data_IF_834815696047
#
_entry.id   IF_834815696047
#
_cell.length_a   1.000
_cell.length_b   1.000
_cell.length_c   1.000
_cell.angle_alpha   90.00
_cell.angle_beta   90.00
_cell.angle_gamma   90.00
#
_symmetry.space_group_name_H-M   'P 1'
#
loop_
_entity.id
_entity.type
_entity.pdbx_description
1 polymer ?
#
# COMPACT_ATOMS: atom_id res chain seq x y z
N UNK A 1 -42.12 -9.32 28.31
CA UNK A 1 -41.39 -9.70 27.40
C UNK A 1 -41.68 -8.00 26.52
N UNK A 2 -40.51 -7.03 26.46
CA UNK A 2 -40.81 -6.26 25.28
C UNK A 2 -39.56 -6.77 24.10
N UNK A 3 -39.95 -6.58 22.94
CA UNK A 3 -39.81 -7.06 21.56
C UNK A 3 -37.91 -5.73 21.79
N UNK A 4 -36.79 -6.03 21.30
CA UNK A 4 -35.68 -5.60 21.67
C UNK A 4 -35.41 -5.50 19.21
N UNK A 5 -35.88 -3.94 18.87
CA UNK A 5 -35.39 -3.78 17.47
C UNK A 5 -34.02 -3.18 17.42
N UNK A 6 -33.41 -3.72 16.51
CA UNK A 6 -32.41 -3.55 15.86
C UNK A 6 -31.84 -2.21 15.43
N UNK A 7 -30.62 -1.93 16.49
CA UNK A 7 -29.62 -0.79 16.66
C UNK A 7 -28.62 -1.02 14.99
N UNK A 8 -29.19 0.43 14.05
CA UNK A 8 -28.26 0.74 13.10
C UNK A 8 -26.89 1.04 13.65
N UNK A 9 -25.60 0.50 13.36
CA UNK A 9 -24.67 1.48 13.48
C UNK A 9 -24.21 2.40 12.27
N UNK A 10 -24.44 3.58 12.83
CA UNK A 10 -23.67 4.44 11.55
C UNK A 10 -22.08 4.67 12.41
N UNK A 11 -21.17 4.11 11.25
CA UNK A 11 -19.82 3.94 11.61
C UNK A 11 -19.47 5.43 11.01
N UNK A 12 -19.39 6.46 11.27
CA UNK A 12 -18.90 7.85 11.21
C UNK A 12 -17.33 7.48 10.25
N UNK A 13 -17.12 7.57 9.22
CA UNK A 13 -15.74 7.64 8.32
C UNK A 13 -14.94 8.61 8.16
N UNK A 14 -14.17 9.14 9.57
CA UNK A 14 -13.20 10.87 9.16
C UNK A 14 -12.01 9.60 9.04
N UNK A 15 -11.78 9.93 7.78
CA UNK A 15 -10.23 9.92 6.80
C UNK A 15 -10.12 11.08 6.79
N UNK A 16 -8.46 11.14 7.65
CA UNK A 16 -7.49 11.88 8.05
C UNK A 16 -7.49 12.34 6.48
N UNK A 17 -7.50 13.57 6.33
CA UNK A 17 -7.02 13.94 5.06
C UNK A 17 -5.78 14.16 4.81
N UNK A 18 -5.19 13.73 4.17
CA UNK A 18 -3.55 13.93 3.68
C UNK A 18 -3.81 15.74 2.65
N UNK A 19 -3.08 16.89 3.16
CA UNK A 19 -3.26 17.91 2.71
C UNK A 19 -2.11 17.97 1.98
N UNK A 20 -2.09 17.37 0.90
CA UNK A 20 -0.93 18.21 -0.55
C UNK A 20 -1.24 19.03 -0.83
N UNK A 21 -0.37 20.08 -0.02
CA UNK A 21 -0.84 21.81 -0.56
C UNK A 21 -0.38 21.60 -2.26
N UNK A 22 -1.73 21.56 -2.56
CA UNK A 22 -2.42 22.07 -3.97
C UNK A 22 -2.21 23.76 -3.67
N UNK A 23 -1.22 23.96 -5.01
CA UNK A 23 -1.02 25.10 -5.49
C UNK A 23 -2.43 25.36 -6.47
N UNK A 24 -3.57 26.36 -6.28
CA UNK A 24 -4.87 25.83 -7.10
C UNK A 24 -3.99 27.13 -8.31
N UNK A 25 -3.49 26.81 -9.34
CA UNK A 25 -3.84 27.79 -10.77
C UNK A 25 -5.01 27.45 -11.12
N UNK A 26 -5.70 28.88 -10.88
CA UNK A 26 -6.78 29.54 -11.73
C UNK A 26 -6.69 29.14 -13.59
N UNK A 27 -7.13 28.88 -13.64
CA UNK A 27 -7.07 28.32 -15.69
C UNK A 27 -8.27 28.86 -16.11
N UNK A 28 -8.29 30.13 -16.63
CA UNK A 28 -8.52 30.80 -17.24
C UNK A 28 -9.20 30.30 -18.41
N UNK A 29 -10.27 29.73 -18.91
CA UNK A 29 -10.51 29.01 -20.15
C UNK A 29 -11.18 30.23 -21.13
N UNK A 30 -10.24 30.33 -21.92
CA UNK A 30 -10.69 31.58 -23.16
C UNK A 30 -11.27 30.89 -24.44
N UNK A 31 -12.67 30.86 -24.70
CA UNK A 31 -13.08 30.08 -25.69
C UNK A 31 -13.14 30.85 -27.01
N UNK A 32 -12.31 30.27 -28.07
CA UNK A 32 -12.07 29.85 -29.08
C UNK A 32 -13.14 29.32 -30.13
N UNK A 33 -14.00 30.39 -30.92
CA UNK A 33 -15.02 30.06 -31.94
C UNK A 33 -14.77 29.83 -33.58
N UNK A 34 -14.73 29.21 -33.62
CA UNK A 34 -14.27 28.69 -35.03
C UNK A 34 -15.70 28.29 -35.72
N UNK A 35 -15.75 29.48 -36.33
CA UNK A 35 -17.04 29.12 -37.50
C UNK A 35 -15.98 28.79 -39.14
N UNK A 36 -16.72 28.90 -39.59
CA UNK A 36 -16.69 27.85 -41.36
C UNK A 36 -16.52 26.90 -41.27
N UNK A 37 -17.24 26.13 -42.09
CA UNK A 37 -18.14 26.27 -43.33
C UNK A 37 -17.98 25.08 -44.76
N UNK A 38 -18.49 25.14 -45.69
CA UNK A 38 -18.18 24.25 -46.79
C UNK A 38 -19.39 23.09 -46.62
N UNK A 39 -20.69 22.66 -47.53
CA UNK A 39 -20.98 21.87 -48.07
C UNK A 39 -20.48 21.74 -49.56
N UNK A 40 -20.15 20.65 -50.11
CA UNK A 40 -19.69 20.34 -51.77
C UNK A 40 -19.61 18.97 -52.29
N UNK A 41 -20.34 18.35 -52.15
CA UNK A 41 -20.43 17.40 -53.24
C UNK A 41 -19.79 17.56 -55.50
N UNK A 42 -19.19 16.72 -55.47
CA UNK A 42 -18.56 16.54 -56.93
C UNK A 42 -18.57 15.27 -56.97
N UNK A 43 -19.33 14.56 -57.92
CA UNK A 43 -18.65 13.48 -58.75
C UNK A 43 -17.86 14.12 -59.69
N UNK A 44 -16.74 12.79 -60.30
CA UNK A 44 -16.41 12.75 -61.89
C UNK A 44 -14.62 12.94 -61.66
N UNK A 45 -14.30 12.04 -62.79
CA UNK A 45 -13.69 12.02 -63.63
C UNK A 45 -11.86 11.22 -63.25
N UNK A 46 -11.86 10.28 -63.49
CA UNK A 46 -10.81 9.47 -64.39
C UNK A 46 -9.31 11.17 -64.88
N UNK A 47 -8.17 10.74 -64.56
CA UNK A 47 -7.15 11.37 -64.94
C UNK A 47 -5.91 11.40 -64.16
N UNK A 48 -5.36 10.70 -65.29
CA UNK A 48 -3.65 10.65 -64.96
C UNK A 48 -3.13 11.40 -64.89
N UNK A 49 -1.88 11.87 -64.13
CA UNK A 49 -0.91 12.91 -63.92
C UNK A 49 0.27 12.09 -62.73
N UNK A 50 1.36 12.54 -63.35
CA UNK A 50 2.71 11.59 -63.11
C UNK A 50 3.07 12.09 -61.42
N UNK A 51 4.12 11.25 -61.98
CA UNK A 51 5.11 11.19 -60.70
C UNK A 51 5.86 12.34 -59.86
N UNK A 52 4.58 13.00 -58.95
CA UNK A 52 5.59 14.40 -58.47
C UNK A 52 6.30 13.63 -57.73
N UNK A 53 7.48 13.94 -57.38
CA UNK A 53 8.29 13.86 -56.42
C UNK A 53 8.32 14.34 -54.95
N UNK A 54 7.78 13.73 -54.35
CA UNK A 54 7.23 13.82 -52.93
C UNK A 54 8.34 13.92 -52.48
N UNK A 55 8.82 15.37 -52.09
CA UNK A 55 9.58 15.89 -50.75
C UNK A 55 8.95 15.83 -49.63
N UNK A 56 10.03 14.93 -49.04
CA UNK A 56 10.09 14.45 -47.99
C UNK A 56 9.86 15.42 -46.90
N UNK A 57 8.65 15.56 -46.31
CA UNK A 57 8.37 16.53 -45.52
C UNK A 57 8.93 16.16 -43.97
N UNK A 58 10.12 17.75 -43.72
CA UNK A 58 11.06 17.60 -42.73
C UNK A 58 10.22 16.87 -41.24
N UNK A 59 10.74 16.00 -40.86
CA UNK A 59 10.08 15.30 -39.77
C UNK A 59 9.57 16.67 -38.56
N UNK A 60 8.52 16.96 -37.98
CA UNK A 60 8.34 18.07 -37.68
C UNK A 60 8.67 17.69 -35.68
N UNK A 61 9.37 18.62 -35.55
CA UNK A 61 10.35 18.41 -34.40
C UNK A 61 9.10 18.04 -33.19
N UNK A 62 9.17 16.88 -32.79
CA UNK A 62 8.50 16.40 -31.41
C UNK A 62 9.23 17.56 -30.15
N UNK A 63 7.38 18.12 -29.90
CA UNK A 63 7.51 18.85 -28.46
C UNK A 63 7.51 17.89 -27.71
N UNK A 64 8.23 18.77 -26.74
CA UNK A 64 8.72 18.13 -25.45
C UNK A 64 7.71 17.61 -24.55
N UNK A 65 7.34 16.61 -24.11
CA UNK A 65 6.24 16.39 -23.04
C UNK A 65 6.55 17.23 -21.87
N UNK A 66 4.89 17.84 -21.54
CA UNK A 66 4.74 18.64 -20.36
C UNK A 66 5.28 17.97 -19.02
N UNK A 67 5.35 18.86 -18.07
CA UNK A 67 5.58 18.24 -16.85
C UNK A 67 4.76 17.67 -16.12
N UNK A 68 3.24 17.98 -16.42
CA UNK A 68 2.28 17.29 -15.89
C UNK A 68 2.01 15.72 -16.50
N UNK A 69 2.30 15.59 -17.65
CA UNK A 69 2.61 14.07 -18.38
C UNK A 69 3.43 13.82 -17.79
N UNK A 70 4.96 14.02 -17.48
CA UNK A 70 6.02 13.30 -16.49
C UNK A 70 5.74 12.84 -15.14
N UNK A 71 4.87 13.72 -14.34
CA UNK A 71 4.84 13.65 -13.50
C UNK A 71 3.74 12.34 -13.20
N UNK A 72 2.49 12.40 -14.31
CA UNK A 72 1.66 11.71 -14.42
C UNK A 72 2.38 9.73 -14.50
N UNK A 73 3.00 10.14 -15.50
CA UNK A 73 3.78 8.86 -16.14
C UNK A 73 4.93 8.15 -14.84
N UNK A 74 5.24 9.13 -14.04
CA UNK A 74 6.18 8.60 -12.66
C UNK A 74 5.42 8.02 -11.58
N UNK A 75 3.74 8.82 -11.48
CA UNK A 75 3.12 7.90 -10.66
C UNK A 75 2.46 6.49 -11.08
N UNK A 76 2.41 6.79 -12.66
CA UNK A 76 2.02 5.13 -12.68
C UNK A 76 3.35 4.23 -12.79
N UNK A 77 4.66 4.58 -12.80
CA UNK A 77 5.85 3.50 -12.77
C UNK A 77 6.01 3.37 -11.76
N UNK A 78 5.52 4.14 -10.33
CA UNK A 78 5.93 3.70 -9.05
C UNK A 78 4.66 3.00 -8.36
N UNK A 79 3.77 3.26 -8.55
CA UNK A 79 2.27 2.71 -8.45
C UNK A 79 2.31 0.94 -8.75
N UNK A 80 2.83 0.87 -10.09
CA UNK A 80 3.11 -0.42 -10.84
C UNK A 80 4.35 -1.24 -10.20
N UNK A 81 5.65 -0.23 -9.87
CA UNK A 81 6.59 -0.71 -9.10
C UNK A 81 6.15 -1.42 -7.98
N UNK A 82 5.37 -1.07 -6.98
CA UNK A 82 5.02 -1.34 -5.57
C UNK A 82 3.99 -2.44 -6.29
N UNK A 83 3.11 -2.69 -6.78
CA UNK A 83 2.01 -4.10 -7.00
C UNK A 83 3.21 -5.31 -7.65
N UNK A 84 4.53 -4.63 -8.35
CA UNK A 84 5.37 -5.86 -8.42
C UNK A 84 6.02 -6.39 -7.45
N UNK A 85 6.85 -5.58 -6.42
CA UNK A 85 7.40 -5.69 -5.48
C UNK A 85 6.04 -6.68 -4.29
N UNK A 86 4.58 -6.24 -3.99
CA UNK A 86 4.05 -6.88 -3.41
C UNK A 86 3.91 -8.10 -4.10
N UNK A 87 4.03 -8.40 -4.82
CA UNK A 87 3.90 -10.03 -5.44
C UNK A 87 5.40 -10.62 -5.44
N UNK A 88 5.82 -10.46 -5.63
CA UNK A 88 7.08 -11.15 -5.34
C UNK A 88 7.41 -10.96 -3.75
N UNK A 89 7.03 -9.86 -2.57
CA UNK A 89 6.86 -10.35 -1.01
C UNK A 89 5.99 -11.59 -0.75
N UNK A 90 4.79 -10.62 -1.11
CA UNK A 90 4.00 -11.53 -0.76
C UNK A 90 4.03 -13.56 -1.43
N UNK A 91 4.89 -13.38 -2.53
CA UNK A 91 5.46 -15.08 -2.40
C UNK A 91 6.57 -15.37 -1.82
N UNK A 92 7.61 -14.48 -1.25
CA UNK A 92 8.37 -14.93 -0.59
C UNK A 92 7.79 -15.42 1.11
N UNK A 93 6.99 -14.08 1.64
CA UNK A 93 5.61 -14.83 2.83
C UNK A 93 5.17 -16.10 2.57
N UNK A 94 4.60 -16.65 1.65
CA UNK A 94 4.40 -17.93 1.11
C UNK A 94 5.55 -18.94 1.35
N UNK A 95 6.32 -18.57 1.27
CA UNK A 95 7.63 -19.49 1.40
C UNK A 95 7.95 -19.52 3.12
N UNK A 96 7.94 -18.52 3.60
CA UNK A 96 8.48 -18.74 4.56
C UNK A 96 7.33 -19.09 5.71
N UNK A 97 5.86 -18.71 5.39
CA UNK A 97 4.73 -19.43 6.55
C UNK A 97 4.67 -20.88 5.88
N UNK A 98 5.00 -21.38 5.12
CA UNK A 98 5.20 -23.09 5.00
C UNK A 98 6.51 -23.82 5.26
N UNK A 99 7.67 -22.88 5.86
CA UNK A 99 9.11 -23.20 6.37
C UNK A 99 8.65 -22.81 7.57
N UNK A 100 8.11 -22.39 8.11
CA UNK A 100 8.00 -21.99 9.85
C UNK A 100 7.94 -23.16 10.50
N UNK A 101 8.54 -24.53 10.61
CA UNK A 101 8.89 -25.32 11.40
C UNK A 101 10.26 -25.20 12.06
N UNK A 102 11.18 -24.24 11.79
CA UNK A 102 12.39 -24.33 12.41
C UNK A 102 12.96 -23.25 12.83
N UNK A 103 12.22 -23.23 13.87
CA UNK A 103 12.36 -21.75 15.55
C UNK A 103 12.03 -20.95 15.09
N UNK A 104 10.98 -20.32 14.39
CA UNK A 104 10.83 -19.18 14.06
C UNK A 104 9.31 -19.07 15.04
N UNK A 105 8.51 -17.64 14.70
CA UNK A 105 6.87 -17.69 14.32
C UNK A 105 6.00 -19.44 13.85
N UNK A 106 5.62 -19.37 14.22
CA UNK A 106 4.43 -20.35 14.31
C UNK A 106 3.83 -19.67 12.57
N UNK A 107 3.77 -21.05 11.93
CA UNK A 107 3.01 -20.56 10.46
C UNK A 107 1.51 -19.82 10.96
N UNK A 108 0.87 -20.09 11.53
CA UNK A 108 -0.18 -19.13 12.14
C UNK A 108 0.07 -17.56 12.40
N UNK A 109 1.29 -17.33 13.18
CA UNK A 109 1.50 -16.04 13.38
C UNK A 109 1.74 -15.15 12.00
N UNK A 110 2.47 -16.03 11.43
CA UNK A 110 2.92 -15.24 9.78
C UNK A 110 2.02 -14.99 8.88
N UNK A 111 0.89 -15.77 8.81
CA UNK A 111 -0.06 -15.90 8.30
C UNK A 111 -1.14 -14.81 8.71
N UNK A 112 -1.41 -15.26 9.51
CA UNK A 112 -2.24 -13.60 10.45
C UNK A 112 -1.46 -12.20 10.32
N UNK A 113 -0.34 -12.02 10.44
CA UNK A 113 0.40 -11.14 10.01
C UNK A 113 0.77 -10.71 8.25
N UNK A 114 0.89 -11.85 7.11
CA UNK A 114 0.35 -11.82 5.79
C UNK A 114 -0.78 -11.28 5.64
N UNK A 115 -2.05 -11.73 5.84
CA UNK A 115 -3.48 -11.51 5.95
C UNK A 115 -3.93 -10.12 6.44
N UNK A 116 -3.08 -9.59 7.48
CA UNK A 116 -3.38 -8.15 8.06
C UNK A 116 -3.35 -7.22 7.35
N UNK A 117 -1.64 -7.25 6.71
CA UNK A 117 -1.03 -6.50 5.86
C UNK A 117 -0.91 -6.46 4.24
N UNK A 118 -1.14 -7.43 3.92
CA UNK A 118 -1.87 -7.36 2.41
C UNK A 118 -2.59 -6.66 1.93
N UNK A 119 -4.03 -6.34 2.74
CA UNK A 119 -4.56 -5.45 2.19
C UNK A 119 -4.42 -4.26 2.33
N UNK A 120 -4.36 -3.71 3.08
CA UNK A 120 -3.78 -2.15 3.38
C UNK A 120 -2.59 -1.66 2.45
N UNK A 121 -1.46 -2.89 1.81
CA UNK A 121 -0.61 -2.49 1.02
C UNK A 121 -1.36 -1.84 -0.46
N UNK A 122 -2.24 -3.21 -0.55
CA UNK A 122 -3.13 -3.17 -2.18
C UNK A 122 -4.45 -1.57 -2.00
N UNK A 123 -5.02 -1.10 -0.92
CA UNK A 123 -5.03 -0.42 -0.50
C UNK A 123 -4.36 1.20 -1.14
N UNK A 124 -3.41 1.06 -0.16
CA UNK A 124 -2.50 2.11 -0.58
C UNK A 124 -2.09 2.57 -2.00
N UNK A 125 -1.89 1.38 -3.03
CA UNK A 125 -1.59 1.30 -4.10
C UNK A 125 -3.06 2.13 -5.04
N UNK A 126 -4.01 1.29 -4.44
CA UNK A 126 -5.76 2.04 -4.91
C UNK A 126 -5.54 3.44 -4.72
N UNK A 127 -5.40 4.05 -3.52
CA UNK A 127 -5.39 4.96 -3.09
C UNK A 127 -4.44 6.00 -4.08
N UNK A 128 -3.01 5.53 -4.32
CA UNK A 128 -1.88 5.93 -5.09
C UNK A 128 -2.49 6.38 -6.54
N UNK A 129 -3.08 5.39 -7.19
CA UNK A 129 -3.63 5.51 -8.45
C UNK A 129 -4.96 6.37 -8.24
N UNK A 130 -5.88 6.35 -7.79
CA UNK A 130 -7.58 7.18 -7.41
C UNK A 130 -6.38 8.83 -7.35
N UNK A 131 -5.27 9.11 -6.85
CA UNK A 131 -4.78 10.06 -7.12
C UNK A 131 -4.25 10.70 -8.27
N UNK A 132 -3.61 9.81 -9.52
CA UNK A 132 -2.91 10.42 -10.48
C UNK A 132 -4.59 10.76 -11.08
N UNK A 133 -4.24 12.19 -11.57
CA UNK A 133 -5.15 12.90 -12.44
C UNK A 133 -5.33 12.64 -13.86
N UNK A 134 -5.92 12.45 -14.52
CA UNK A 134 -6.04 12.25 -16.10
C UNK A 134 -5.38 13.03 -16.79
N UNK A 135 -4.38 12.19 -17.67
CA UNK A 135 -3.28 12.49 -18.05
C UNK A 135 -2.81 13.36 -19.40
N UNK A 136 -4.60 13.08 -20.12
CA UNK A 136 -5.15 14.34 -21.14
C UNK A 136 -4.41 13.23 -22.55
N UNK A 137 -4.16 11.97 -22.19
CA UNK A 137 -3.86 11.66 -23.13
C UNK A 137 -4.63 10.19 -23.17
N UNK A 138 -5.33 10.12 -24.04
CA UNK A 138 -6.65 9.06 -23.90
C UNK A 138 -6.74 7.71 -24.06
N UNK A 139 -5.09 7.15 -24.23
CA UNK A 139 -4.42 5.83 -24.25
C UNK A 139 -4.29 5.46 -23.16
N UNK A 140 -3.60 6.85 -22.23
CA UNK A 140 -3.00 6.40 -21.01
C UNK A 140 -4.21 6.57 -19.81
N UNK A 141 -5.31 6.96 -19.94
CA UNK A 141 -5.91 7.55 -19.21
C UNK A 141 -6.68 6.20 -19.15
N UNK A 142 -6.81 5.31 -20.14
CA UNK A 142 -7.78 3.99 -20.54
C UNK A 142 -6.85 2.98 -19.96
N UNK A 143 -5.63 3.29 -19.66
CA UNK A 143 -4.58 2.37 -18.93
C UNK A 143 -4.82 2.60 -17.29
N UNK A 144 -4.94 3.73 -17.10
CA UNK A 144 -5.53 3.40 -15.30
C UNK A 144 -6.34 3.42 -14.88
N UNK A 145 -7.49 3.77 -15.52
CA UNK A 145 -9.01 3.31 -15.58
C UNK A 145 -8.73 1.44 -15.55
N UNK A 146 -8.73 1.03 -16.22
CA UNK A 146 -8.16 -1.02 -16.46
C UNK A 146 -7.43 -1.16 -15.36
N UNK A 147 -6.36 -0.53 -14.61
CA UNK A 147 -5.60 -1.12 -13.16
C UNK A 147 -6.37 -0.20 -11.86
N UNK A 148 -7.06 1.12 -12.09
CA UNK A 148 -8.24 1.42 -10.73
C UNK A 148 -8.78 0.11 -10.56
N UNK A 149 -9.90 -0.26 -11.82
CA UNK A 149 -10.83 -1.22 -11.51
C UNK A 149 -10.62 -2.48 -11.11
N UNK A 150 -9.52 -2.78 -11.75
CA UNK A 150 -8.22 -4.51 -11.63
C UNK A 150 -8.18 -4.45 -9.71
N UNK A 151 -7.37 -3.42 -9.40
CA UNK A 151 -7.22 -3.11 -7.89
C UNK A 151 -8.23 -3.20 -7.10
N UNK A 152 -9.22 -2.10 -7.36
CA UNK A 152 -10.40 -2.28 -6.83
C UNK A 152 -11.17 -3.59 -6.82
N UNK A 153 -11.16 -4.39 -7.37
CA UNK A 153 -11.77 -5.49 -7.53
C UNK A 153 -11.04 -6.82 -6.71
N UNK A 154 -9.38 -6.48 -6.38
CA UNK A 154 -8.88 -7.25 -5.46
C UNK A 154 -9.21 -7.26 -4.26
N UNK A 155 -9.68 -5.39 -3.62
CA UNK A 155 -9.38 -4.83 -2.76
C UNK A 155 -10.78 -5.34 -1.93
N UNK A 156 -11.52 -5.82 -2.91
CA UNK A 156 -13.35 -5.89 -2.27
C UNK A 156 -13.23 -7.36 -2.12
N UNK A 157 -12.38 -8.22 -2.81
CA UNK A 157 -12.24 -9.72 -2.54
C UNK A 157 -11.18 -9.63 -1.47
N UNK A 158 -10.42 -8.71 -0.92
CA UNK A 158 -9.52 -9.08 0.35
C UNK A 158 -10.50 -8.83 1.47
N UNK A 159 -11.20 -7.87 1.56
CA UNK A 159 -12.30 -7.23 2.20
C UNK A 159 -12.83 -8.30 2.99
N UNK A 160 -13.19 -9.40 2.12
CA UNK A 160 -13.84 -10.72 2.51
C UNK A 160 -12.85 -11.56 3.50
N UNK A 161 -11.85 -11.50 3.43
CA UNK A 161 -10.34 -12.31 4.05
C UNK A 161 -10.37 -11.50 5.62
N UNK A 162 -10.39 -12.93 5.98
CA UNK A 162 -10.35 -12.60 7.45
C UNK A 162 -9.07 -12.92 8.30
N UNK A 163 -8.12 -12.12 8.74
CA UNK A 163 -7.05 -12.88 9.05
C UNK A 163 -7.39 -13.81 10.63
N UNK A 164 -8.06 -13.76 10.78
CA UNK A 164 -8.55 -15.24 11.95
C UNK A 164 -8.06 -16.48 11.26
N UNK A 165 -8.70 -16.29 10.12
CA UNK A 165 -8.65 -18.10 8.94
C UNK A 165 -7.23 -18.64 9.20
N UNK A 166 -6.45 -17.64 9.47
CA UNK A 166 -4.98 -18.46 9.58
C UNK A 166 -4.79 -18.79 10.60
N UNK A 167 -5.56 -19.20 11.77
CA UNK A 167 -5.39 -20.10 12.63
C UNK A 167 -6.08 -21.90 12.32
N UNK A 168 -6.93 -21.13 11.44
CA UNK A 168 -7.35 -22.88 11.41
C UNK A 168 -6.83 -23.38 9.91
N UNK A 169 -6.75 -22.12 8.69
CA UNK A 169 -5.74 -23.21 8.02
C UNK A 169 -5.03 -21.98 7.74
N UNK A 170 -3.82 -21.63 7.75
CA UNK A 170 -2.88 -20.56 7.86
C UNK A 170 -2.11 -20.99 5.96
N UNK A 171 -2.21 -22.13 5.74
CA UNK A 171 -1.43 -22.07 4.60
C UNK A 171 -2.85 -21.73 3.07
N UNK A 172 -3.94 -22.35 3.74
CA UNK A 172 -4.86 -22.09 2.19
C UNK A 172 -5.60 -20.73 2.58
N UNK A 173 -5.68 -20.05 3.44
CA UNK A 173 -5.99 -18.90 3.39
C UNK A 173 -4.54 -18.14 2.70
N UNK A 174 -3.77 -17.97 2.85
CA UNK A 174 -2.50 -17.23 2.60
C UNK A 174 -2.51 -17.21 1.15
N UNK A 175 -2.64 -18.84 1.24
CA UNK A 175 -2.65 -18.94 -0.93
C UNK A 175 -3.87 -18.18 -1.47
N UNK A 176 -4.89 -18.11 -1.23
CA UNK A 176 -6.10 -17.28 -1.26
C UNK A 176 -5.51 -15.81 -1.67
N UNK A 177 -5.40 -15.31 -0.90
CA UNK A 177 -4.85 -14.00 -0.81
C UNK A 177 -3.84 -13.82 -1.64
N UNK A 178 -2.50 -14.71 -1.52
CA UNK A 178 -1.58 -14.33 -2.73
C UNK A 178 -1.87 -14.82 -4.14
N UNK A 179 -2.45 -15.76 -4.69
CA UNK A 179 -4.02 -15.83 -5.57
C UNK A 179 -4.19 -14.41 -6.68
N UNK A 180 -4.89 -13.70 -5.28
CA UNK A 180 -5.42 -12.34 -5.97
C UNK A 180 -4.36 -11.31 -5.98
N UNK A 181 -3.09 -11.16 -5.13
CA UNK A 181 -2.18 -10.47 -5.56
C UNK A 181 -1.46 -10.62 -6.60
N UNK A 182 -0.76 -12.33 -7.03
CA UNK A 182 -0.62 -12.04 -8.37
C UNK A 182 -1.13 -11.95 -9.14
N UNK A 183 -2.54 -11.79 -9.28
CA UNK A 183 -3.65 -11.43 -9.96
C UNK A 183 -3.32 -9.88 -10.78
N UNK A 184 -2.64 -9.57 -9.96
CA UNK A 184 -2.49 -7.83 -10.10
C UNK A 184 -1.07 -7.55 -10.86
N UNK A 185 -1.42 -8.14 -12.45
CA UNK A 185 -0.73 -8.13 -13.55
C UNK A 185 -0.55 -6.69 -14.43
N UNK A 186 0.02 -6.17 -15.25
CA UNK A 186 -0.07 -5.37 -15.95
C UNK A 186 -1.02 -5.37 -16.90
N UNK A 187 -2.48 -4.39 -17.17
CA UNK A 187 -3.11 -4.25 -18.47
C UNK A 187 -2.77 -4.13 -19.53
N UNK A 188 -3.00 -4.93 -20.75
CA UNK A 188 -2.16 -4.45 -21.90
C UNK A 188 -3.41 -3.41 -22.84
N UNK A 189 -2.77 -2.77 -23.51
CA UNK A 189 -1.69 -2.62 -23.43
C UNK A 189 -0.77 -1.96 -22.45
N UNK A 190 0.38 -2.22 -22.04
CA UNK A 190 1.10 -1.41 -21.14
C UNK A 190 1.46 -0.39 -21.55
N UNK A 191 2.29 0.89 -20.31
CA UNK A 191 2.48 1.89 -20.91
C UNK A 191 3.79 2.01 -21.67
N UNK A 192 4.92 0.91 -21.56
CA UNK A 192 5.48 0.75 -22.65
C UNK A 192 5.33 0.67 -24.15
N UNK A 193 4.22 -0.02 -23.92
CA UNK A 193 3.72 -0.53 -25.72
C UNK A 193 2.83 0.72 -25.71
N UNK A 194 2.23 1.56 -24.78
CA UNK A 194 1.75 2.44 -25.62
C UNK A 194 2.50 3.54 -25.69
N UNK A 195 3.72 4.37 -25.24
CA UNK A 195 4.98 5.02 -25.89
C UNK A 195 5.41 4.65 -26.78
N UNK A 196 5.05 3.37 -27.35
CA UNK A 196 5.48 3.10 -28.86
C UNK A 196 4.33 3.85 -29.89
N UNK A 197 3.34 4.31 -29.52
CA UNK A 197 2.51 4.69 -30.67
C UNK A 197 2.39 6.39 -30.11
N UNK A 198 2.85 6.67 -29.44
CA UNK A 198 2.96 7.86 -28.81
C UNK A 198 3.62 8.40 -28.20
N UNK A 199 4.23 8.88 -29.15
CA UNK A 199 5.66 10.00 -28.65
C UNK A 199 5.99 10.95 -27.72
N UNK A 200 4.97 11.51 -27.26
CA UNK A 200 5.47 12.62 -26.30
C UNK A 200 4.93 11.57 -24.85
N UNK A 201 4.11 10.57 -24.64
CA UNK A 201 4.13 9.19 -23.54
C UNK A 201 5.85 8.94 -23.72
N UNK A 202 6.35 8.60 -24.64
CA UNK A 202 7.31 7.73 -24.79
C UNK A 202 8.36 8.74 -24.47
N UNK A 203 8.59 10.36 -24.58
CA UNK A 203 9.42 11.05 -23.55
C UNK A 203 9.18 11.57 -22.74
N UNK A 204 7.99 11.36 -21.96
CA UNK A 204 7.57 11.64 -20.49
C UNK A 204 8.30 10.23 -19.71
N UNK A 205 7.95 9.10 -20.47
CA UNK A 205 8.21 7.90 -19.85
C UNK A 205 10.31 7.95 -19.72
N UNK A 206 10.81 8.30 -20.13
CA UNK A 206 12.32 8.59 -20.65
C UNK A 206 12.71 9.52 -19.46
N UNK A 207 11.81 10.50 -19.81
CA UNK A 207 12.25 11.60 -18.23
C UNK A 207 11.55 11.47 -16.84
N UNK A 208 10.78 10.64 -16.47
CA UNK A 208 10.33 10.41 -15.37
C UNK A 208 11.01 9.43 -14.51
N UNK A 209 11.87 9.73 -13.52
CA UNK A 209 12.97 8.98 -12.78
C UNK A 209 12.65 7.57 -12.05
N UNK A 210 11.23 7.81 -11.92
CA UNK A 210 10.42 6.16 -11.24
C UNK A 210 10.56 5.10 -12.21
N UNK A 211 10.50 5.61 -13.84
CA UNK A 211 10.59 4.60 -14.88
C UNK A 211 11.87 4.05 -15.41
N UNK A 212 13.00 4.91 -14.27
CA UNK A 212 14.25 4.41 -14.54
C UNK A 212 14.58 2.81 -14.19
N UNK A 213 15.49 2.40 -14.83
CA UNK A 213 15.78 0.43 -14.85
C UNK A 213 16.23 0.47 -13.55
N UNK A 214 15.46 -0.12 -11.97
CA UNK A 214 16.72 -0.31 -11.11
C UNK A 214 16.39 1.38 -10.12
N UNK A 215 15.52 1.89 -10.63
CA UNK A 215 14.71 2.89 -9.69
C UNK A 215 14.17 2.10 -8.41
N UNK A 216 13.87 2.81 -7.18
CA UNK A 216 13.29 2.21 -5.81
C UNK A 216 12.76 2.98 -5.12
N UNK A 217 11.88 3.44 -4.63
CA UNK A 217 10.91 4.43 -3.92
C UNK A 217 11.94 4.43 -2.70
N UNK A 218 12.24 6.14 -2.45
CA UNK A 218 13.21 6.50 -1.12
C UNK A 218 12.38 5.72 0.06
N UNK A 219 13.43 5.36 0.42
CA UNK A 219 12.95 4.33 1.19
C UNK A 219 13.05 5.80 2.85
N UNK A 220 13.53 6.35 2.56
CA UNK A 220 13.78 7.32 3.20
C UNK A 220 13.26 8.19 3.48
N UNK A 221 11.67 8.04 2.14
CA UNK A 221 11.25 9.50 1.92
C UNK A 221 9.80 8.79 2.99
N UNK A 222 9.61 7.85 2.97
CA UNK A 222 8.35 7.17 3.72
C UNK A 222 8.65 6.88 5.08
N UNK A 223 9.75 7.93 5.78
CA UNK A 223 10.07 8.16 7.40
C UNK A 223 9.36 9.99 7.56
N UNK A 224 9.00 10.46 6.20
CA UNK A 224 8.80 12.05 6.35
C UNK A 224 7.29 12.30 6.98
N UNK A 225 6.30 11.19 6.56
CA UNK A 225 5.59 11.58 8.10
C UNK A 225 6.13 11.99 9.20
N UNK A 226 5.53 13.28 9.60
CA UNK A 226 6.11 14.52 10.46
C UNK A 226 7.04 13.10 11.60
N UNK A 227 8.04 13.67 11.77
CA UNK A 227 9.24 12.68 12.34
C UNK A 227 8.49 12.22 13.10
N UNK A 228 7.68 11.02 13.63
CA UNK A 228 7.19 10.04 15.15
C UNK A 228 8.39 10.86 15.91
N UNK A 229 8.55 11.51 16.94
CA UNK A 229 9.43 12.37 17.70
C UNK A 229 10.66 11.17 17.65
N UNK A 230 11.76 11.64 17.00
CA UNK A 230 12.99 11.26 17.80
C UNK A 230 12.81 10.50 18.29
N UNK A 231 12.68 8.69 18.58
CA UNK A 231 12.67 7.85 19.86
C UNK A 231 13.26 8.38 20.62
N UNK A 232 12.34 9.29 21.96
CA UNK A 232 13.11 9.70 22.68
C UNK A 232 13.80 9.44 23.55
N UNK A 233 15.09 9.68 23.21
CA UNK A 233 16.47 9.48 24.68
C UNK A 233 16.29 7.74 24.26
N UNK A 234 17.02 7.07 25.14
CA UNK A 234 17.71 5.77 25.64
C UNK A 234 16.03 5.36 26.73
N UNK A 235 16.15 3.94 26.22
CA UNK A 235 14.90 3.62 26.61
C UNK A 235 14.48 3.55 28.33
N UNK A 236 13.69 3.85 28.74
CA UNK A 236 13.32 4.05 30.38
C UNK A 236 13.93 2.67 30.76
N UNK A 237 14.95 2.31 32.00
CA UNK A 237 15.08 1.21 32.56
C UNK A 237 14.15 0.50 33.40
N UNK A 238 13.45 -0.61 32.86
CA UNK A 238 12.74 -1.66 33.02
C UNK A 238 12.67 -2.14 34.54
N UNK A 239 11.94 -1.79 35.28
CA UNK A 239 11.82 -2.31 36.66
C UNK A 239 12.57 -3.59 37.15
N UNK A 240 11.96 -4.48 36.13
CA UNK A 240 12.33 -5.85 36.09
C UNK A 240 13.85 -6.36 34.94
N UNK A 241 13.90 -4.93 33.92
CA UNK A 241 14.64 -5.08 33.09
C UNK A 241 14.29 -6.50 31.99
N UNK A 242 15.29 -7.32 31.70
CA UNK A 242 14.84 -8.80 30.38
C UNK A 242 14.79 -9.68 31.47
N UNK A 243 13.85 -9.60 32.98
CA UNK A 243 13.49 -10.96 33.70
C UNK A 243 12.32 -10.50 33.89
N UNK A 244 11.99 -11.98 32.47
CA UNK A 244 10.65 -12.19 32.28
C UNK A 244 9.84 -13.09 33.29
N UNK A 245 10.14 -13.57 33.88
CA UNK A 245 9.64 -14.77 35.34
C UNK A 245 9.14 -13.85 36.46
N UNK A 246 10.07 -12.72 37.04
CA UNK A 246 9.08 -11.52 37.74
C UNK A 246 7.50 -11.42 36.86
N UNK A 247 7.15 -11.09 35.77
CA UNK A 247 5.73 -11.32 35.24
C UNK A 247 4.85 -12.28 35.95
N UNK A 248 4.91 -13.68 36.09
CA UNK A 248 4.34 -14.55 36.71
C UNK A 248 3.18 -14.20 37.78
N UNK A 249 3.30 -13.22 38.57
CA UNK A 249 1.82 -12.55 39.36
C UNK A 249 1.62 -11.70 38.52
N UNK A 250 1.73 -11.47 37.48
CA UNK A 250 0.66 -10.30 36.44
C UNK A 250 1.26 -9.03 36.49
N UNK A 251 2.34 -8.85 37.45
CA UNK A 251 2.45 -7.18 38.03
C UNK A 251 4.39 -7.13 37.12
N UNK A 252 4.87 -6.48 36.40
CA UNK A 252 6.39 -6.42 36.38
C UNK A 252 6.42 -5.15 35.07
N UNK A 253 7.55 -5.01 34.96
CA UNK A 253 7.75 -4.26 34.12
C UNK A 253 9.43 -4.50 33.62
N UNK A 254 9.13 -5.04 32.30
CA UNK A 254 10.05 -5.78 31.17
C UNK A 254 10.47 -4.90 30.01
N UNK A 255 11.98 -5.00 29.69
CA UNK A 255 12.31 -4.86 28.42
C UNK A 255 12.72 -5.77 27.59
N UNK A 256 11.61 -5.91 26.37
CA UNK A 256 11.77 -6.79 25.21
C UNK A 256 12.45 -6.03 23.87
N UNK A 257 13.72 -7.03 23.61
CA UNK A 257 14.48 -6.21 22.62
C UNK A 257 14.23 -6.48 21.41
N UNK A 258 13.58 -8.07 21.38
CA UNK A 258 13.41 -8.51 19.79
C UNK A 258 12.12 -9.59 19.69
N UNK A 259 12.16 -10.57 20.72
CA UNK A 259 10.95 -11.52 20.87
C UNK A 259 11.18 -12.31 22.07
N UNK A 260 9.86 -12.41 22.77
CA UNK A 260 9.98 -12.98 24.07
C UNK A 260 8.51 -13.49 23.93
N UNK A 261 8.74 -14.64 24.95
CA UNK A 261 7.47 -15.35 25.51
C UNK A 261 7.61 -15.02 27.13
N UNK A 262 6.47 -13.98 26.99
CA UNK A 262 6.29 -13.90 28.63
C UNK A 262 4.84 -14.81 29.32
N UNK A 263 4.88 -15.19 30.52
CA UNK A 263 3.89 -15.50 30.98
C UNK A 263 3.54 -14.62 32.71
N UNK A 264 2.80 -13.76 32.24
CA UNK A 264 1.60 -13.34 33.36
C UNK A 264 0.74 -13.67 33.53
N UNK A 265 -0.06 -13.80 34.93
CA UNK A 265 -0.83 -14.11 35.35
C UNK A 265 -1.32 -15.63 35.32
N UNK A 266 -0.35 -16.73 34.51
CA UNK A 266 -0.92 -18.06 34.02
C UNK A 266 -1.59 -17.53 32.46
N UNK A 267 -1.34 -16.10 31.73
CA UNK A 267 -1.26 -16.09 30.73
C UNK A 267 -0.31 -15.71 29.64
N UNK A 268 0.04 -16.95 28.60
CA UNK A 268 1.22 -16.77 27.81
C UNK A 268 1.36 -15.87 26.72
N UNK A 269 1.96 -14.56 27.16
CA UNK A 269 2.40 -13.78 25.67
C UNK A 269 3.01 -13.78 24.96
N UNK A 270 3.02 -13.89 23.47
CA UNK A 270 4.72 -14.03 22.74
C UNK A 270 4.15 -12.30 22.30
N UNK A 271 5.56 -11.63 22.42
CA UNK A 271 5.74 -10.27 22.56
C UNK A 271 7.10 -10.37 20.84
N UNK A 272 6.59 -9.33 20.12
CA UNK A 272 7.15 -9.19 18.69
C UNK A 272 7.72 -7.39 18.96
N UNK A 273 8.64 -6.64 19.27
CA UNK A 273 9.29 -5.94 18.74
C UNK A 273 9.53 -5.45 17.54
N UNK A 274 9.07 -4.74 16.59
CA UNK A 274 9.68 -4.08 15.58
C UNK A 274 9.07 -2.46 15.28
N UNK A 275 8.56 -1.63 14.33
CA UNK A 275 8.18 -0.35 14.23
C UNK A 275 6.86 -0.20 15.48
N UNK A 276 6.18 -1.44 15.41
CA UNK A 276 5.33 -1.59 16.79
C UNK A 276 5.24 -2.79 17.38
N UNK A 277 4.20 -2.84 18.48
CA UNK A 277 4.35 -4.22 19.71
C UNK A 277 3.27 -4.77 19.11
N UNK A 278 3.64 -6.18 18.82
CA UNK A 278 3.13 -7.29 18.33
C UNK A 278 2.91 -8.19 19.61
N UNK A 279 1.30 -8.49 19.94
CA UNK A 279 1.22 -9.07 21.62
C UNK A 279 0.55 -10.58 20.69
N UNK A 280 0.55 -11.57 21.28
CA UNK A 280 -0.08 -12.88 20.80
C UNK A 280 0.20 -13.43 21.68
N UNK A 281 -1.67 -14.44 22.12
CA UNK A 281 -2.03 -14.93 23.05
C UNK A 281 -2.60 -16.20 22.08
N UNK A 282 -2.76 -17.31 22.17
CA UNK A 282 -3.42 -18.46 21.34
C UNK A 282 -4.59 -17.98 21.06
N UNK A 283 -5.38 -17.27 21.58
CA UNK A 283 -6.68 -16.95 20.92
C UNK A 283 -6.84 -15.16 20.56
N UNK A 284 -5.85 -14.58 20.71
CA UNK A 284 -6.16 -12.65 20.62
C UNK A 284 -4.61 -13.06 19.72
N UNK A 285 -4.40 -12.02 18.92
CA UNK A 285 -3.04 -11.21 18.22
C UNK A 285 -3.36 -9.40 18.20
N UNK A 286 -2.74 -9.38 18.68
CA UNK A 286 -3.08 -7.29 18.98
C UNK A 286 -1.39 -6.38 18.60
N UNK A 287 -1.68 -5.92 17.34
CA UNK A 287 -0.61 -4.97 17.17
C UNK A 287 -0.81 -3.75 17.60
N UNK A 288 0.47 -2.91 18.66
CA UNK A 288 0.08 -1.96 19.38
C UNK A 288 1.35 -0.64 18.47
N UNK A 289 0.73 0.13 18.01
CA UNK A 289 1.68 1.39 17.99
C UNK A 289 2.51 2.16 18.78
N UNK A 290 3.74 2.51 18.87
CA UNK A 290 3.91 3.45 19.80
C UNK A 290 3.69 3.44 21.44
N UNK A 291 4.71 4.53 22.24
CA UNK A 291 4.29 4.58 23.74
C UNK A 291 2.83 4.87 23.95
N UNK A 292 2.49 4.14 24.95
CA UNK A 292 0.85 4.60 25.55
C UNK A 292 0.20 2.94 25.09
N UNK A 293 0.54 2.82 24.25
CA UNK A 293 -0.43 1.60 23.30
C UNK A 293 -0.77 0.60 24.99
N UNK A 294 -2.06 -0.04 24.75
CA UNK A 294 -2.45 -1.23 25.87
C UNK A 294 -3.37 -2.15 25.14
N UNK A 295 -2.93 -2.81 25.62
CA UNK A 295 -3.62 -4.27 25.00
C UNK A 295 -3.97 -4.82 26.30
N UNK A 296 -5.31 -5.56 26.03
CA UNK A 296 -6.08 -6.20 27.40
C UNK A 296 -6.32 -7.94 26.72
N UNK A 297 -6.38 -8.46 27.88
CA UNK A 297 -6.53 -9.96 27.71
C UNK A 297 -7.14 -10.44 28.51
N UNK A 298 -8.80 -10.40 28.48
CA UNK A 298 -9.40 -10.53 29.08
C UNK A 298 -9.91 -9.44 30.30
N UNK A 299 -9.96 -9.98 31.54
CA UNK A 299 -9.97 -9.37 32.94
C UNK A 299 -9.05 -9.26 33.72
N UNK A 300 -8.15 -10.03 33.64
CA UNK A 300 -6.72 -11.02 33.92
C UNK A 300 -5.71 -10.38 33.65
N UNK A 301 -5.70 -9.38 32.51
CA UNK A 301 -3.93 -9.14 31.88
C UNK A 301 -4.31 -8.10 31.13
N UNK A 302 -3.40 -6.74 31.86
CA UNK A 302 -3.39 -5.80 30.77
C UNK A 302 -1.95 -4.97 30.45
N UNK A 303 -1.50 -5.07 29.33
CA UNK A 303 -0.12 -4.62 28.99
C UNK A 303 -0.23 -3.25 28.60
N UNK A 304 0.97 -2.58 29.21
CA UNK A 304 1.03 -0.83 28.64
C UNK A 304 2.51 -1.40 27.97
N UNK A 305 2.67 -0.57 26.59
CA UNK A 305 3.75 -0.46 26.06
C UNK A 305 4.37 1.29 26.65
N UNK A 306 4.88 1.13 27.88
CA UNK A 306 5.64 2.21 28.23
C UNK A 306 6.69 3.03 27.66
N UNK A 307 7.53 2.61 27.14
CA UNK A 307 8.24 3.42 25.82
C UNK A 307 8.92 2.60 24.83
N UNK A 308 8.87 2.76 23.40
CA UNK A 308 9.60 1.78 22.27
C UNK A 308 10.31 2.67 21.40
N UNK A 309 11.55 1.84 21.29
CA UNK A 309 12.25 2.53 19.88
C UNK A 309 13.34 1.70 19.16
N UNK A 310 14.04 1.88 18.55
CA UNK A 310 14.77 1.08 17.63
C UNK A 310 15.65 -0.21 18.22
N UNK A 311 15.85 -0.04 19.76
CA UNK A 311 16.81 -1.16 20.54
C UNK A 311 15.74 -1.96 21.45
N UNK A 312 14.22 -1.69 21.54
CA UNK A 312 12.91 -3.00 22.26
C UNK A 312 11.87 -1.77 22.56
N UNK A 313 11.46 -2.51 23.33
CA UNK A 313 10.65 -1.52 24.40
C UNK A 313 10.46 -2.41 25.45
N UNK A 314 10.17 -1.20 26.14
CA UNK A 314 9.64 -1.45 27.76
C UNK A 314 8.05 -2.05 28.03
N UNK A 315 7.86 -2.91 28.94
CA UNK A 315 6.23 -3.00 28.85
C UNK A 315 5.82 -3.51 30.51
N UNK A 316 4.77 -2.87 30.28
CA UNK A 316 4.31 -2.96 31.86
C UNK A 316 2.96 -3.88 31.63
N UNK A 317 3.30 -5.15 32.94
CA UNK A 317 2.17 -5.60 32.97
C UNK A 317 1.55 -5.18 34.45
N UNK A 318 0.20 -5.25 34.06
CA UNK A 318 -0.74 -5.37 35.35
C UNK A 318 -2.18 -6.30 35.54
N UNK A 319 -2.36 -6.76 36.39
CA UNK A 319 -3.45 -7.33 36.64
C UNK A 319 -4.73 -5.90 36.91
N UNK A 320 -5.80 -5.80 35.95
CA UNK A 320 -6.91 -4.76 36.05
C UNK A 320 -7.53 -4.22 37.28
#
# INVERSE_FOLDING_TARGET
>A
MPESGPRRRDHGKERGRWMFKRRSVAVAAAGLVLAVGGCGGGDGTDEKADASDKGSAEPTRTRPPSKELVEWVGGMCESTTALKNLRTDSAADLKEIRNSDEGGLPAQALAVSYLSGTPMTVEDVESDLEALDQSGVPAADRLLDAWLKKVNRVVTELDEVSPSAAIDDAEGSTAGVDKLVQSLTPPKPDLPALGKKDPQLAAAYQKAEQCAPGWKPDEEAEGADSPAPDPTGPLPKAADGGNFEACSDGACEVLVTSTANITANGVNVHVTVGNSVTFQTPSTIMNLGGQGGVAKFGDDLKVTVVAQNQNGAVLEFTIP
#
